data_IF_147870701376
#
_entry.id   IF_147870701376
#
_cell.length_a   1.000
_cell.length_b   1.000
_cell.length_c   1.000
_cell.angle_alpha   90.00
_cell.angle_beta   90.00
_cell.angle_gamma   90.00
#
_symmetry.space_group_name_H-M   'P 1'
#
loop_
_entity.id
_entity.type
_entity.pdbx_description
1 polymer ?
#
# COMPACT_ATOMS: atom_id res chain seq x y z
N UNK A 1 -11.63 2.19 35.11
CA UNK A 1 -11.67 3.12 34.43
C UNK A 1 -10.89 3.08 33.38
N UNK A 2 -11.46 2.59 32.38
CA UNK A 2 -10.74 1.77 31.46
C UNK A 2 -9.84 3.03 30.30
N UNK A 3 -8.70 2.81 30.41
CA UNK A 3 -7.75 3.39 29.63
C UNK A 3 -7.50 2.39 28.40
N UNK A 4 -8.39 2.77 27.30
CA UNK A 4 -7.52 2.10 26.02
C UNK A 4 -6.30 2.67 25.27
N UNK A 5 -5.93 0.97 25.26
CA UNK A 5 -4.66 1.18 24.36
C UNK A 5 -4.81 2.57 23.19
N UNK A 6 -3.78 2.93 23.38
CA UNK A 6 -2.78 4.29 22.49
C UNK A 6 -2.57 3.17 21.44
N UNK A 7 -2.67 3.48 20.10
CA UNK A 7 -1.32 2.96 19.13
C UNK A 7 -0.22 3.80 19.28
N UNK A 8 0.99 3.49 19.48
CA UNK A 8 2.31 4.47 19.08
C UNK A 8 2.15 4.90 17.61
N UNK A 9 1.73 6.12 16.63
CA UNK A 9 1.33 6.60 15.65
C UNK A 9 2.77 7.24 15.51
N UNK A 10 3.39 6.53 15.46
CA UNK A 10 4.74 6.99 14.87
C UNK A 10 4.04 7.11 13.17
N UNK A 11 4.29 8.16 12.80
CA UNK A 11 3.83 8.91 11.66
C UNK A 11 4.26 9.18 10.74
N UNK A 12 5.66 7.91 10.60
CA UNK A 12 6.06 7.61 9.55
C UNK A 12 5.94 6.68 8.66
N UNK A 13 5.48 7.54 7.42
CA UNK A 13 5.24 6.76 6.03
C UNK A 13 5.79 5.78 5.66
N UNK A 14 5.63 4.44 6.18
CA UNK A 14 6.79 3.28 5.99
C UNK A 14 6.82 2.75 4.33
N UNK A 15 7.29 4.04 4.37
CA UNK A 15 7.56 3.76 2.02
C UNK A 15 8.18 2.31 1.77
N UNK A 16 7.51 1.49 1.58
CA UNK A 16 8.11 0.16 1.04
C UNK A 16 8.92 -0.06 -0.62
N UNK A 17 9.35 -1.00 -1.01
CA UNK A 17 9.45 -0.73 -2.50
C UNK A 17 9.10 -2.06 -2.72
N UNK A 18 8.86 -2.05 -3.89
CA UNK A 18 7.80 -3.04 -5.04
C UNK A 18 8.37 -4.56 -4.23
N UNK A 19 9.00 -5.16 -3.94
CA UNK A 19 10.01 -6.26 -3.65
C UNK A 19 9.43 -7.04 -2.31
N UNK A 20 9.23 -5.76 -1.33
CA UNK A 20 8.93 -6.02 -0.04
C UNK A 20 7.44 -6.29 -0.11
N UNK A 21 6.77 -5.41 -1.16
CA UNK A 21 5.31 -5.31 -1.28
C UNK A 21 5.04 -6.64 -1.48
N UNK A 22 5.37 -7.10 -2.59
CA UNK A 22 5.76 -8.15 -3.22
C UNK A 22 5.83 -9.47 -2.79
N UNK A 23 6.92 -9.74 -1.59
CA UNK A 23 6.97 -10.54 -0.89
C UNK A 23 5.81 -10.77 0.69
N UNK A 24 5.25 -10.05 0.98
CA UNK A 24 4.04 -9.59 1.86
C UNK A 24 2.91 -10.07 1.07
N UNK A 25 2.69 -10.21 -0.33
CA UNK A 25 1.57 -10.85 -1.54
C UNK A 25 2.25 -12.21 -1.54
N UNK A 26 3.29 -12.73 -0.90
CA UNK A 26 3.49 -14.40 -1.59
C UNK A 26 3.50 -13.87 -3.84
N UNK A 27 3.35 -12.44 -4.14
CA UNK A 27 3.52 -12.72 -5.39
C UNK A 27 5.03 -12.10 -5.98
N UNK A 28 5.11 -11.76 -7.52
CA UNK A 28 5.55 -11.41 -8.09
C UNK A 28 5.79 -9.80 -8.52
N UNK A 29 6.70 -9.09 -8.24
CA UNK A 29 6.93 -7.80 -8.25
C UNK A 29 6.32 -7.37 -9.66
N UNK A 30 6.29 -8.46 -10.83
CA UNK A 30 5.58 -8.14 -12.10
C UNK A 30 4.18 -8.44 -12.12
N UNK A 31 3.76 -8.58 -10.77
CA UNK A 31 2.53 -9.31 -10.74
C UNK A 31 1.63 -7.84 -9.89
N UNK A 32 2.67 -7.23 -9.20
CA UNK A 32 2.32 -5.93 -8.21
C UNK A 32 2.33 -5.01 -9.14
N UNK A 33 3.08 -4.75 -10.56
CA UNK A 33 2.55 -3.56 -11.41
C UNK A 33 1.26 -4.67 -12.31
N UNK A 34 0.85 -5.39 -12.70
CA UNK A 34 -0.13 -5.75 -13.24
C UNK A 34 -1.62 -5.45 -12.58
N UNK A 35 -1.30 -5.76 -10.84
CA UNK A 35 -2.70 -5.69 -9.68
C UNK A 35 -2.71 -3.99 -9.74
N UNK A 36 -1.58 -2.98 -9.70
CA UNK A 36 -1.94 -1.78 -10.06
C UNK A 36 -2.20 -1.17 -11.05
N UNK A 37 -1.87 -1.36 -12.54
CA UNK A 37 -2.23 -1.38 -13.68
C UNK A 37 -3.83 -1.51 -13.61
N UNK A 38 -4.52 -2.94 -12.91
CA UNK A 38 -5.51 -3.59 -12.73
C UNK A 38 -6.37 -2.18 -12.37
N UNK A 39 -5.84 -1.23 -11.68
CA UNK A 39 -6.94 -0.96 -10.35
C UNK A 39 -7.65 -1.58 -9.53
N UNK A 40 -6.44 -2.82 -8.77
CA UNK A 40 -6.50 -3.77 -8.23
C UNK A 40 -6.28 -3.29 -6.69
N UNK A 41 -5.00 -2.25 -6.43
CA UNK A 41 -3.87 -2.30 -5.86
C UNK A 41 -3.54 -1.08 -5.11
N UNK A 42 -3.61 -0.34 -3.90
CA UNK A 42 -3.25 1.12 -3.77
C UNK A 42 -2.00 1.53 -4.97
N UNK A 43 -2.26 2.65 -5.27
CA UNK A 43 -1.28 3.04 -6.47
C UNK A 43 0.06 3.66 -5.41
N UNK A 44 1.21 3.29 -6.34
CA UNK A 44 2.01 3.81 -5.88
C UNK A 44 2.72 5.35 -5.80
N UNK A 45 3.00 5.85 -4.81
CA UNK A 45 3.82 7.12 -4.43
C UNK A 45 5.26 7.09 -5.71
N UNK A 46 5.33 8.28 -6.50
CA UNK A 46 6.32 8.68 -7.08
C UNK A 46 7.09 9.70 -5.64
N UNK A 47 8.52 9.00 -5.80
CA UNK A 47 9.15 9.93 -5.28
C UNK A 47 10.23 10.04 -6.02
N UNK A 48 10.64 11.30 -7.00
CA UNK A 48 11.46 11.07 -8.00
C UNK A 48 11.25 10.26 -8.79
N UNK A 49 12.43 9.36 -9.41
CA UNK A 49 12.28 8.31 -9.82
C UNK A 49 12.07 7.03 -9.49
N UNK A 50 11.78 6.79 -8.36
CA UNK A 50 11.58 5.62 -7.54
C UNK A 50 10.19 5.07 -7.29
N UNK A 51 9.06 4.40 -7.33
CA UNK A 51 7.69 4.01 -7.01
C UNK A 51 8.31 3.45 -5.60
N UNK A 52 7.34 4.04 -4.32
CA UNK A 52 7.20 4.05 -3.36
C UNK A 52 5.74 3.43 -2.77
N UNK A 53 5.75 2.59 -2.35
CA UNK A 53 4.25 2.10 -1.35
C UNK A 53 3.81 1.99 -0.08
N UNK A 54 2.83 2.72 0.46
CA UNK A 54 3.03 2.41 1.63
C UNK A 54 2.36 1.35 2.66
N UNK A 55 3.13 0.98 3.32
CA UNK A 55 2.56 -0.15 3.62
C UNK A 55 1.69 -0.26 5.06
N UNK A 56 1.23 1.16 5.47
CA UNK A 56 0.17 0.76 6.42
C UNK A 56 -1.48 0.93 5.41
N UNK A 57 -1.20 1.28 4.39
CA UNK A 57 -2.14 1.55 3.42
C UNK A 57 -2.61 0.19 2.91
N UNK A 58 -1.59 -0.75 2.54
CA UNK A 58 -1.39 -1.97 2.18
C UNK A 58 -1.84 -3.10 3.24
N UNK A 59 -1.50 -2.61 4.63
CA UNK A 59 -1.99 -3.79 5.68
C UNK A 59 -3.33 -3.02 5.69
N UNK A 60 -4.02 -2.07 5.84
CA UNK A 60 -5.25 -2.04 6.03
C UNK A 60 -6.11 -2.54 4.64
N UNK A 61 -5.67 -2.62 3.74
CA UNK A 61 -6.23 -2.77 1.87
C UNK A 61 -6.27 -4.32 2.13
N UNK A 62 -5.09 -5.16 2.77
CA UNK A 62 -5.24 -6.59 3.21
C UNK A 62 -6.65 -6.94 4.45
N UNK A 63 -6.31 -6.06 5.62
CA UNK A 63 -7.47 -6.09 6.51
C UNK A 63 -9.05 -5.83 6.05
N UNK A 64 -8.96 -4.94 4.67
CA UNK A 64 -10.30 -4.58 4.15
C UNK A 64 -10.69 -5.90 3.16
N UNK A 65 -9.76 -6.85 3.05
CA UNK A 65 -10.35 -7.88 2.13
C UNK A 65 -9.86 -7.96 0.73
N UNK A 66 -8.75 -7.35 0.21
CA UNK A 66 -8.38 -7.39 -0.67
C UNK A 66 -8.97 -6.87 -1.51
N UNK A 67 -10.18 -5.57 -1.46
CA UNK A 67 -11.39 -4.79 -2.25
C UNK A 67 -10.69 -4.40 -3.48
N UNK A 68 -10.71 -4.34 -4.62
CA UNK A 68 -10.17 -3.41 -5.62
C UNK A 68 -10.72 -1.95 -5.27
N UNK A 69 -9.23 -1.65 -5.68
CA UNK A 69 -9.01 0.43 -5.19
C UNK A 69 -8.74 0.66 -6.55
N UNK A 70 -10.50 1.39 -6.09
CA UNK A 70 -10.73 2.35 -7.42
C UNK A 70 -9.64 3.23 -7.23
N UNK A 71 -8.36 2.96 -8.64
CA UNK A 71 -7.42 4.40 -8.57
C UNK A 71 -8.12 5.04 -9.21
N UNK A 72 -8.35 6.39 -8.13
CA UNK A 72 -9.12 7.45 -9.03
C UNK A 72 -7.21 8.01 -9.40
N UNK A 73 -7.79 8.12 -10.49
CA UNK A 73 -6.75 9.01 -11.68
C UNK A 73 -6.99 10.27 -11.28
N UNK A 74 -6.15 10.71 -10.27
CA UNK A 74 -5.82 12.47 -10.30
C UNK A 74 -4.79 12.75 -11.46
N UNK A 75 -5.16 13.39 -12.40
CA UNK A 75 -6.14 14.75 -12.47
C UNK A 75 -6.02 15.88 -12.05
N UNK A 76 -4.81 16.86 -12.97
CA UNK A 76 -4.20 17.73 -13.59
C UNK A 76 -2.68 17.78 -12.42
#
# INVERSE_FOLDING_TARGET
MTTVTMPDRSTGRKLADVKTVAAKLDCSPRTVYRLVDAGRMPAPRRIASLLRWDLDEIDQWIEGGCRPVRIVKGGA
#
